data_IF_607096821494
#
_entry.id   IF_607096821494
#
_cell.length_a   1.000
_cell.length_b   1.000
_cell.length_c   1.000
_cell.angle_alpha   90.00
_cell.angle_beta   90.00
_cell.angle_gamma   90.00
#
_symmetry.space_group_name_H-M   'P 1'
#
loop_
_entity.id
_entity.type
_entity.pdbx_description
1 polymer ?
#
# COMPACT_ATOMS: atom_id res chain seq x y z
N UNK A 1 -0.94 15.17 5.62
CA UNK A 1 -0.56 14.24 6.14
C UNK A 1 -1.88 14.30 7.45
N UNK A 2 -2.33 13.26 8.24
CA UNK A 2 -3.32 12.77 9.01
C UNK A 2 -2.74 11.73 9.93
N UNK A 3 -3.03 12.31 11.30
CA UNK A 3 -2.47 10.96 12.37
C UNK A 3 -3.68 10.82 13.52
N UNK A 4 -3.56 9.89 13.54
CA UNK A 4 -4.85 9.35 14.53
C UNK A 4 -4.54 9.84 16.32
N UNK A 5 -3.84 11.09 16.39
CA UNK A 5 -3.71 11.44 17.74
C UNK A 5 -2.22 12.23 18.36
N UNK A 6 -2.09 13.01 18.68
CA UNK A 6 -1.33 14.16 19.21
C UNK A 6 0.09 13.78 19.21
N UNK A 7 0.99 13.72 18.51
CA UNK A 7 2.32 13.77 18.01
C UNK A 7 3.07 13.71 16.74
N UNK A 8 3.29 14.33 16.05
CA UNK A 8 3.88 14.37 14.68
C UNK A 8 5.47 15.20 15.24
N UNK A 9 6.69 14.10 14.36
CA UNK A 9 8.01 14.88 14.55
C UNK A 9 8.55 15.03 13.26
N UNK A 10 8.76 16.37 13.03
CA UNK A 10 9.55 17.10 11.29
C UNK A 10 10.77 17.12 11.69
N UNK A 11 11.45 15.78 11.23
CA UNK A 11 12.92 15.70 11.91
C UNK A 11 13.63 17.19 11.03
N UNK A 12 14.72 17.58 11.26
CA UNK A 12 15.59 18.90 11.26
C UNK A 12 15.71 19.67 10.00
N UNK A 13 15.20 18.96 8.99
CA UNK A 13 15.21 19.53 7.36
C UNK A 13 13.88 18.75 6.46
N UNK A 14 12.84 17.86 7.45
CA UNK A 14 11.32 17.65 7.00
C UNK A 14 10.71 18.99 6.39
N UNK A 15 9.97 18.68 5.65
CA UNK A 15 8.54 19.82 5.64
C UNK A 15 7.39 19.10 5.37
N UNK A 16 6.18 20.16 5.42
CA UNK A 16 4.75 19.13 5.12
C UNK A 16 3.87 20.49 4.88
N UNK A 17 4.62 21.04 3.09
CA UNK A 17 3.80 21.78 2.37
C UNK A 17 2.49 21.51 1.01
N UNK A 18 2.24 21.66 0.41
CA UNK A 18 1.61 21.49 -0.95
C UNK A 18 2.10 22.78 -1.76
N UNK A 19 1.12 22.78 -3.07
CA UNK A 19 1.35 23.87 -4.18
C UNK A 19 1.11 25.33 -3.96
N UNK A 20 0.36 25.46 -2.45
CA UNK A 20 0.10 27.15 -1.94
C UNK A 20 -0.02 27.43 -1.25
N UNK A 21 1.42 26.29 -0.62
CA UNK A 21 2.11 26.99 0.74
C UNK A 21 2.97 27.75 0.57
N UNK A 22 2.68 29.08 1.46
CA UNK A 22 3.38 30.41 1.54
C UNK A 22 5.32 29.97 1.53
N UNK A 23 6.02 31.06 0.82
CA UNK A 23 7.42 30.41 0.48
C UNK A 23 8.12 30.86 1.84
N UNK A 24 8.77 29.86 3.04
CA UNK A 24 9.38 29.91 3.57
C UNK A 24 8.64 29.04 4.83
N UNK A 25 7.47 28.65 4.45
CA UNK A 25 6.63 27.32 5.51
C UNK A 25 7.39 26.43 5.36
N UNK A 26 8.45 25.45 6.13
CA UNK A 26 8.31 24.35 6.42
C UNK A 26 7.06 23.22 6.74
N UNK A 27 6.31 23.75 7.41
CA UNK A 27 4.86 22.82 8.19
C UNK A 27 3.90 24.20 8.01
N UNK A 28 3.04 23.51 6.74
CA UNK A 28 1.97 23.87 6.89
C UNK A 28 0.52 23.25 7.38
N UNK A 29 0.16 23.93 8.88
CA UNK A 29 -0.94 23.03 9.47
C UNK A 29 -2.51 23.11 8.50
N UNK A 30 -2.16 23.76 7.81
CA UNK A 30 -3.73 23.16 6.75
C UNK A 30 -3.91 21.93 5.91
N UNK A 31 -2.17 21.54 5.71
CA UNK A 31 -2.15 20.24 5.19
C UNK A 31 -1.94 19.07 6.27
N UNK A 32 -1.96 19.41 7.95
CA UNK A 32 -2.17 18.19 8.48
C UNK A 32 -2.87 18.10 9.54
N UNK A 33 -3.86 17.04 9.72
CA UNK A 33 -4.90 16.72 10.60
C UNK A 33 -4.92 15.60 11.49
N UNK A 34 -5.57 15.81 13.03
CA UNK A 34 -5.45 15.15 13.64
C UNK A 34 -6.53 14.05 13.89
N UNK A 35 -7.76 14.41 13.61
CA UNK A 35 -8.90 13.78 13.37
C UNK A 35 -9.36 12.44 12.51
N UNK A 36 -8.07 11.97 12.32
CA UNK A 36 -8.00 10.81 11.51
C UNK A 36 -8.64 9.28 11.70
N UNK A 37 -9.33 9.02 11.67
CA UNK A 37 -10.27 7.73 11.90
C UNK A 37 -10.74 6.86 11.34
N UNK A 38 -9.47 5.95 10.69
CA UNK A 38 -9.64 4.95 10.00
C UNK A 38 -9.80 3.59 10.47
N UNK A 39 -10.82 2.36 9.64
CA UNK A 39 -10.46 1.27 10.32
C UNK A 39 -9.49 0.79 9.50
N UNK A 40 -8.39 0.25 9.53
CA UNK A 40 -7.44 -0.44 8.91
C UNK A 40 -6.97 -1.96 8.77
N UNK A 41 -8.39 -2.99 8.55
CA UNK A 41 -8.38 -4.05 8.63
C UNK A 41 -6.98 -4.94 8.27
N UNK A 42 -6.63 -6.10 8.99
CA UNK A 42 -5.56 -6.83 8.70
C UNK A 42 -5.64 -7.39 6.87
N UNK A 43 -4.24 -7.31 6.17
CA UNK A 43 -4.59 -7.75 4.80
C UNK A 43 -4.66 -9.10 4.80
N UNK A 44 -5.22 -9.72 4.22
CA UNK A 44 -5.71 -11.37 3.96
C UNK A 44 -4.95 -11.81 2.88
N UNK A 45 -3.91 -12.36 2.41
CA UNK A 45 -3.58 -13.03 1.18
C UNK A 45 -4.75 -13.86 0.61
N UNK A 46 -5.09 -13.71 -0.94
CA UNK A 46 -6.35 -14.26 -2.05
C UNK A 46 -6.16 -15.94 -1.63
N UNK A 47 -7.23 -16.50 -2.00
CA UNK A 47 -7.14 -17.92 -1.66
C UNK A 47 -6.72 -18.07 -3.05
N UNK A 48 -5.69 -18.15 -3.80
CA UNK A 48 -4.97 -18.48 -4.69
C UNK A 48 -5.03 -19.92 -4.98
N UNK A 49 -4.68 -20.50 -6.47
CA UNK A 49 -4.23 -21.96 -7.07
C UNK A 49 -2.57 -21.30 -7.52
N UNK A 50 -1.52 -21.66 -7.14
CA UNK A 50 -0.30 -21.56 -7.30
C UNK A 50 -0.01 -22.70 -8.59
N UNK A 51 0.92 -21.75 -9.51
CA UNK A 51 1.29 -22.21 -10.53
C UNK A 51 2.75 -23.05 -10.54
N UNK A 52 2.61 -22.23 -9.66
CA UNK A 52 4.80 -22.45 -8.59
C UNK A 52 4.56 -22.87 -6.99
N UNK A 53 5.09 -22.98 -6.70
CA UNK A 53 5.30 -23.68 -5.24
C UNK A 53 7.27 -23.55 -4.84
N UNK A 54 7.40 -22.53 -5.77
CA UNK A 54 9.27 -22.29 -5.41
C UNK A 54 9.81 -20.87 -6.79
N UNK A 55 10.32 -19.90 -5.63
CA UNK A 55 10.98 -19.25 -6.42
C UNK A 55 12.77 -18.93 -6.68
N UNK A 56 12.66 -18.88 -7.25
CA UNK A 56 14.64 -18.63 -7.66
C UNK A 56 14.75 -17.02 -8.47
N UNK A 57 16.24 -16.59 -8.62
CA UNK A 57 16.48 -15.44 -8.87
C UNK A 57 16.22 -16.02 -10.93
N UNK A 58 15.85 -14.95 -11.76
CA UNK A 58 15.78 -14.99 -12.74
C UNK A 58 14.01 -13.99 -13.14
N UNK A 59 13.60 -14.88 -14.29
CA UNK A 59 12.25 -13.78 -14.61
C UNK A 59 11.06 -14.47 -14.09
N UNK A 60 10.09 -13.89 -14.33
CA UNK A 60 8.75 -14.26 -13.68
C UNK A 60 7.96 -13.74 -14.02
N UNK A 61 6.69 -14.26 -14.51
CA UNK A 61 5.42 -14.07 -15.30
C UNK A 61 5.61 -13.55 -16.76
N UNK A 62 4.56 -14.15 -17.45
CA UNK A 62 4.59 -14.12 -18.97
C UNK A 62 4.80 -12.30 -19.51
N UNK A 63 6.07 -12.37 -20.34
CA UNK A 63 6.32 -11.09 -20.88
C UNK A 63 5.31 -10.56 -21.91
N UNK A 64 5.01 -11.56 -22.46
CA UNK A 64 3.70 -11.49 -23.47
C UNK A 64 2.02 -11.59 -23.10
N UNK A 65 1.69 -11.51 -21.59
CA UNK A 65 0.99 -11.10 -21.26
C UNK A 65 0.64 -9.70 -21.18
N UNK A 66 -0.75 -8.83 -20.81
CA UNK A 66 -1.04 -7.66 -20.53
C UNK A 66 -1.45 -7.20 -19.53
N UNK A 67 -1.66 -6.08 -18.69
CA UNK A 67 -1.76 -6.16 -17.29
C UNK A 67 -3.12 -6.42 -16.98
N UNK A 68 -4.15 -6.75 -17.95
CA UNK A 68 -5.64 -7.54 -17.20
C UNK A 68 -5.49 -8.56 -17.32
N UNK A 69 -4.42 -9.60 -17.90
CA UNK A 69 -4.03 -10.85 -17.74
C UNK A 69 -4.05 -11.35 -16.38
N UNK A 70 -4.29 -13.21 -16.46
CA UNK A 70 -4.16 -13.81 -15.20
C UNK A 70 -3.28 -13.76 -14.89
N UNK A 71 -2.49 -13.46 -13.57
CA UNK A 71 -1.48 -13.54 -13.32
C UNK A 71 -0.56 -14.79 -12.92
N UNK A 72 0.91 -14.78 -13.28
CA UNK A 72 1.60 -16.18 -12.20
C UNK A 72 1.82 -16.63 -11.22
N UNK A 73 1.03 -17.48 -10.82
CA UNK A 73 1.31 -17.53 -8.85
C UNK A 73 2.24 -18.52 -7.91
N UNK A 74 2.44 -17.70 -7.70
CA UNK A 74 3.69 -18.38 -7.01
C UNK A 74 3.08 -18.51 -4.94
N UNK A 75 2.88 -19.51 -4.54
CA UNK A 75 2.96 -19.75 -3.01
C UNK A 75 3.71 -20.62 -2.34
N UNK A 76 4.61 -19.95 -1.60
CA UNK A 76 5.90 -20.49 -0.94
C UNK A 76 5.34 -20.54 0.45
N UNK A 77 5.92 -21.93 0.85
CA UNK A 77 5.24 -22.43 2.31
C UNK A 77 6.25 -22.16 3.36
N UNK A 78 7.39 -21.26 3.13
CA UNK A 78 8.39 -21.09 3.69
C UNK A 78 9.14 -19.94 3.79
N UNK A 79 9.97 -18.94 4.40
CA UNK A 79 10.84 -18.02 4.12
C UNK A 79 11.58 -18.44 2.74
N UNK A 80 11.75 -17.15 1.89
CA UNK A 80 12.74 -16.81 0.56
C UNK A 80 13.68 -15.83 1.18
N UNK A 81 14.68 -15.96 0.63
CA UNK A 81 15.85 -15.20 0.42
C UNK A 81 16.80 -15.20 -0.94
N UNK A 82 16.99 -14.17 -1.13
CA UNK A 82 18.39 -14.05 -1.93
C UNK A 82 19.13 -13.27 -1.90
N UNK A 83 20.92 -13.34 -2.24
CA UNK A 83 21.59 -12.75 -2.23
C UNK A 83 22.63 -12.63 -3.03
N UNK A 84 23.66 -11.73 -3.45
CA UNK A 84 24.51 -11.54 -3.88
C UNK A 84 24.75 -10.56 -5.24
N UNK A 85 24.16 -11.13 -6.63
CA UNK A 85 23.84 -10.26 -7.97
C UNK A 85 22.70 -11.13 -8.55
N UNK A 86 21.39 -12.32 -7.48
CA UNK A 86 20.44 -13.09 -8.20
C UNK A 86 19.23 -11.83 -7.86
N UNK A 87 19.02 -11.94 -9.25
CA UNK A 87 17.63 -10.97 -9.17
C UNK A 87 16.29 -11.56 -9.31
N UNK A 88 15.51 -10.77 -9.37
CA UNK A 88 13.85 -11.07 -9.40
C UNK A 88 13.48 -10.21 -10.78
N UNK A 89 13.08 -10.57 -11.93
CA UNK A 89 12.70 -10.03 -12.79
C UNK A 89 11.07 -10.27 -13.21
N UNK A 90 10.49 -9.06 -12.60
CA UNK A 90 9.11 -9.18 -12.72
C UNK A 90 8.93 -8.66 -14.31
N UNK A 91 8.46 -9.46 -15.45
CA UNK A 91 8.17 -8.79 -16.84
C UNK A 91 6.81 -9.24 -17.08
N UNK A 92 5.51 -9.53 -16.15
CA UNK A 92 4.04 -9.95 -16.23
C UNK A 92 3.57 -9.95 -14.83
N UNK A 93 2.28 -10.26 -15.38
CA UNK A 93 1.27 -9.82 -14.02
C UNK A 93 2.18 -11.24 -13.49
N UNK A 94 2.15 -10.87 -11.99
CA UNK A 94 2.63 -12.04 -10.93
C UNK A 94 2.04 -11.59 -9.61
N UNK A 95 1.88 -12.71 -9.02
CA UNK A 95 0.86 -12.77 -7.34
C UNK A 95 2.18 -13.68 -6.67
N UNK A 96 2.67 -13.34 -5.70
CA UNK A 96 3.94 -13.82 -4.86
C UNK A 96 3.21 -14.34 -3.10
N UNK A 97 2.82 -15.19 -2.37
CA UNK A 97 2.62 -15.36 -1.52
C UNK A 97 3.22 -16.06 -0.39
N UNK A 98 3.83 -15.37 0.48
CA UNK A 98 4.95 -16.42 1.10
C UNK A 98 4.31 -16.45 2.96
N UNK A 99 4.38 -17.61 2.95
CA UNK A 99 4.18 -17.65 4.62
C UNK A 99 5.86 -18.17 5.25
N UNK A 100 5.89 -16.86 5.63
CA UNK A 100 7.22 -16.87 6.19
C UNK A 100 8.12 -15.27 5.78
N UNK A 101 9.37 -15.20 5.89
CA UNK A 101 10.56 -14.04 5.71
C UNK A 101 10.47 -13.74 4.60
N UNK A 102 10.43 -12.71 3.73
CA UNK A 102 10.60 -12.19 2.14
C UNK A 102 12.32 -11.31 2.38
N UNK A 103 13.36 -11.73 1.94
CA UNK A 103 14.19 -10.95 1.76
C UNK A 103 15.53 -10.94 1.36
N UNK A 104 16.10 -10.05 0.30
CA UNK A 104 17.35 -9.49 -0.39
C UNK A 104 17.92 -8.88 0.14
N UNK A 105 19.77 -8.87 -0.26
CA UNK A 105 20.62 -8.92 0.33
C UNK A 105 22.12 -9.27 -0.71
N UNK A 106 23.24 -8.03 -0.19
CA UNK A 106 24.12 -7.87 -1.11
C UNK A 106 23.73 -6.84 -2.63
N UNK A 107 23.42 -7.34 -3.78
CA UNK A 107 22.79 -6.46 -4.53
C UNK A 107 22.40 -7.21 -5.40
N UNK A 108 21.23 -7.95 -4.55
CA UNK A 108 19.94 -8.73 -5.17
C UNK A 108 19.46 -7.22 -5.37
N UNK A 109 18.19 -7.61 -6.53
CA UNK A 109 16.94 -6.56 -7.09
C UNK A 109 16.08 -7.37 -7.38
N UNK A 110 14.78 -6.28 -6.75
CA UNK A 110 13.29 -6.76 -7.10
C UNK A 110 13.37 -6.00 -8.40
N UNK A 111 12.92 -5.82 -9.49
CA UNK A 111 12.80 -5.61 -10.99
C UNK A 111 11.31 -5.73 -11.37
N UNK A 112 10.36 -4.41 -11.57
CA UNK A 112 9.45 -4.64 -11.88
C UNK A 112 9.51 -3.82 -13.31
N UNK A 113 9.26 -4.44 -14.58
CA UNK A 113 10.33 -4.53 -16.05
C UNK A 113 8.90 -4.51 -16.63
N UNK A 114 8.86 -3.00 -17.11
CA UNK A 114 7.74 -3.37 -18.26
C UNK A 114 6.05 -2.18 -18.17
N UNK A 115 5.49 -1.92 -18.78
CA UNK A 115 3.93 -1.06 -18.72
C UNK A 115 3.06 -2.12 -18.46
N UNK A 116 3.22 -3.46 -18.81
CA UNK A 116 2.10 -4.91 -18.65
C UNK A 116 2.90 -5.67 -17.29
N UNK A 117 3.88 -5.04 -16.27
CA UNK A 117 4.43 -6.14 -15.64
C UNK A 117 3.54 -5.36 -14.07
N UNK A 118 3.47 -6.29 -12.98
CA UNK A 118 3.11 -5.80 -11.77
C UNK A 118 3.36 -6.98 -11.11
N UNK A 119 3.63 -6.88 -9.49
CA UNK A 119 4.10 -7.47 -8.88
C UNK A 119 2.91 -7.44 -7.52
N UNK A 120 1.56 -8.40 -6.94
CA UNK A 120 1.16 -8.36 -5.65
C UNK A 120 1.95 -8.86 -4.64
N UNK A 121 2.49 -8.82 -3.69
CA UNK A 121 3.84 -9.72 -2.81
C UNK A 121 2.99 -9.32 -1.49
N UNK A 122 2.54 -10.93 -1.07
CA UNK A 122 1.76 -10.97 0.21
C UNK A 122 3.16 -11.66 1.12
N UNK A 123 2.88 -11.24 2.30
CA UNK A 123 4.18 -11.85 3.17
C UNK A 123 3.13 -11.96 4.70
N UNK A 124 3.63 -13.02 5.38
CA UNK A 124 2.85 -13.46 6.59
C UNK A 124 4.38 -12.81 7.49
N UNK A 125 6.02 -13.17 7.30
CA UNK A 125 7.02 -12.96 8.04
C UNK A 125 7.22 -11.46 7.81
N UNK A 126 8.63 -11.19 7.75
CA UNK A 126 9.54 -9.89 7.86
C UNK A 126 9.74 -9.57 6.40
N UNK A 127 9.70 -8.16 6.02
CA UNK A 127 10.49 -8.44 4.65
C UNK A 127 11.67 -7.59 5.02
N UNK A 128 12.52 -8.23 4.11
CA UNK A 128 13.57 -6.84 3.82
C UNK A 128 14.29 -6.95 2.36
N UNK A 129 14.08 -5.99 1.99
CA UNK A 129 14.53 -5.21 0.80
C UNK A 129 15.82 -4.52 0.51
N UNK A 130 16.61 -4.79 1.48
CA UNK A 130 17.49 -3.57 1.58
C UNK A 130 18.88 -3.66 0.53
N UNK A 131 19.09 -4.64 -0.63
CA UNK A 131 20.50 -5.00 -1.11
C UNK A 131 20.20 -3.69 -2.10
N UNK A 132 19.63 -3.93 -3.30
CA UNK A 132 19.82 -2.90 -4.34
C UNK A 132 18.22 -2.29 -4.39
N UNK A 133 17.54 -3.05 -3.87
CA UNK A 133 15.77 -3.03 -3.43
C UNK A 133 14.88 -3.18 -4.07
N UNK A 134 13.70 -2.41 -4.36
CA UNK A 134 12.95 -2.42 -5.67
C UNK A 134 13.01 -1.37 -6.50
N UNK A 135 13.20 -1.76 -7.99
CA UNK A 135 13.37 -1.14 -9.06
C UNK A 135 11.99 -1.14 -9.94
N UNK A 136 11.42 -0.02 -10.33
CA UNK A 136 9.92 0.03 -11.26
C UNK A 136 10.52 0.80 -12.11
N UNK A 137 10.37 0.28 -13.52
CA UNK A 137 11.05 1.00 -14.21
C UNK A 137 10.09 2.22 -15.03
N UNK A 138 8.89 1.21 -15.05
CA UNK A 138 7.41 2.74 -15.24
C UNK A 138 7.16 3.70 -14.41
N UNK A 139 7.83 3.72 -13.02
CA UNK A 139 7.78 4.66 -11.56
C UNK A 139 6.13 4.81 -11.65
N UNK A 140 5.13 3.65 -12.02
CA UNK A 140 3.77 3.01 -11.77
C UNK A 140 3.60 2.70 -10.70
N UNK A 141 3.41 3.30 -9.36
CA UNK A 141 3.43 2.61 -7.67
C UNK A 141 2.06 1.81 -7.99
N UNK A 142 1.36 1.19 -8.82
CA UNK A 142 0.65 0.04 -8.84
C UNK A 142 1.22 -0.57 -9.49
N UNK A 143 2.21 -0.85 -10.15
CA UNK A 143 3.23 -2.02 -10.66
C UNK A 143 4.16 -2.76 -9.47
N UNK A 144 3.93 -2.39 -8.42
CA UNK A 144 4.59 -2.52 -7.07
C UNK A 144 3.37 -2.61 -6.20
N UNK A 145 3.06 -3.88 -5.43
CA UNK A 145 2.11 -4.06 -4.17
C UNK A 145 2.90 -4.66 -3.30
N UNK A 146 2.81 -4.27 -2.34
CA UNK A 146 3.92 -5.18 -0.98
C UNK A 146 2.31 -5.26 0.18
N UNK A 147 1.89 -6.66 0.92
CA UNK A 147 0.63 -6.65 1.46
C UNK A 147 1.33 -7.20 2.81
N UNK A 148 1.66 -6.58 3.77
CA UNK A 148 1.90 -7.44 5.48
C UNK A 148 0.50 -8.22 5.76
N UNK A 149 0.32 -9.11 5.79
CA UNK A 149 -0.76 -10.30 6.36
C UNK A 149 -0.18 -10.40 7.89
N UNK A 150 0.46 -9.83 8.76
CA UNK A 150 0.84 -10.24 9.81
C UNK A 150 -0.64 -9.57 10.58
N UNK A 151 -1.06 -10.94 11.39
CA UNK A 151 -2.32 -10.54 12.09
C UNK A 151 -2.36 -9.37 13.46
N UNK A 152 -3.37 -8.48 13.36
CA UNK A 152 -3.56 -7.49 14.51
C UNK A 152 -2.81 -8.16 16.15
N UNK A 153 -2.02 -7.38 17.13
CA UNK A 153 -1.40 -7.70 17.92
C UNK A 153 0.03 -8.60 17.86
N UNK A 154 0.31 -8.68 16.19
CA UNK A 154 1.70 -9.41 16.33
C UNK A 154 2.23 -8.17 15.14
N UNK A 155 3.65 -7.85 15.65
CA UNK A 155 4.66 -7.01 15.04
C UNK A 155 5.58 -7.65 14.05
N UNK A 156 5.26 -6.99 12.62
CA UNK A 156 5.96 -7.47 11.30
C UNK A 156 7.46 -6.23 10.94
N UNK A 157 8.21 -6.81 10.74
CA UNK A 157 9.05 -5.41 10.38
C UNK A 157 9.11 -5.44 8.85
N UNK A 158 8.89 -4.49 8.16
CA UNK A 158 9.15 -4.37 6.62
C UNK A 158 10.25 -3.10 6.06
N UNK A 159 11.43 -3.47 5.42
CA UNK A 159 12.27 -2.50 5.29
C UNK A 159 12.42 -2.49 3.80
N UNK A 160 11.61 -1.40 3.47
CA UNK A 160 12.07 -1.74 1.66
C UNK A 160 13.24 -0.58 0.88
N UNK A 161 13.97 -0.36 0.47
CA UNK A 161 15.13 0.57 0.07
C UNK A 161 14.75 0.50 -1.54
N UNK A 162 15.09 2.03 -2.13
CA UNK A 162 15.12 2.18 -3.23
C UNK A 162 16.22 2.10 -3.94
N UNK A 163 16.37 1.66 -5.19
CA UNK A 163 17.63 2.25 -5.97
C UNK A 163 17.67 3.47 -6.66
N UNK A 164 17.39 4.67 -6.45
CA UNK A 164 17.31 5.87 -6.52
C UNK A 164 15.66 6.52 -6.58
N UNK A 165 14.59 6.48 -6.99
CA UNK A 165 13.07 6.39 -7.14
C UNK A 165 12.57 5.07 -6.59
N UNK A 166 11.61 5.75 -5.45
CA UNK A 166 10.46 4.25 -5.48
C UNK A 166 9.36 4.93 -5.88
N UNK A 167 8.28 3.85 -6.55
CA UNK A 167 7.25 3.51 -7.27
C UNK A 167 6.73 2.54 -6.07
N UNK A 168 5.70 2.33 -5.26
CA UNK A 168 5.01 1.22 -4.91
C UNK A 168 3.87 1.25 -3.68
N UNK A 169 3.27 0.95 -3.64
CA UNK A 169 1.90 0.21 -2.67
C UNK A 169 2.35 -0.40 -1.60
N UNK A 170 2.50 0.02 -0.24
CA UNK A 170 2.50 -0.66 0.65
C UNK A 170 0.96 -0.68 1.97
N UNK A 171 0.95 -1.95 2.31
CA UNK A 171 -0.71 -1.67 3.18
C UNK A 171 0.52 -3.47 4.00
N UNK A 172 0.09 -2.96 5.05
CA UNK A 172 0.87 -3.99 6.19
C UNK A 172 0.61 -2.68 7.61
N UNK A 173 -0.78 -3.19 8.21
CA UNK A 173 -1.12 -1.93 9.35
C UNK A 173 -0.64 -2.43 10.70
N UNK A 174 0.02 -3.50 10.99
CA UNK A 174 0.83 -4.15 12.20
C UNK A 174 1.98 -4.50 11.78
N UNK A 175 2.60 -3.37 11.15
CA UNK A 175 4.49 -3.44 10.95
C UNK A 175 4.90 -2.06 11.23
N UNK A 176 6.21 -2.51 11.72
CA UNK A 176 7.33 -1.43 11.77
C UNK A 176 7.47 -1.35 9.85
N UNK A 177 7.54 -0.21 9.67
CA UNK A 177 7.48 0.42 8.01
C UNK A 177 9.02 1.17 8.06
N UNK A 178 9.59 0.85 7.45
CA UNK A 178 11.12 1.67 6.98
C UNK A 178 11.34 1.63 5.41
N UNK A 179 10.94 2.88 4.73
CA UNK A 179 11.24 2.80 3.25
C UNK A 179 12.42 3.98 3.48
N UNK A 180 13.63 3.59 2.70
CA UNK A 180 14.68 4.06 2.52
C UNK A 180 14.46 4.86 1.04
N UNK A 181 14.73 5.81 0.87
CA UNK A 181 14.92 6.49 -0.71
C UNK A 181 15.97 7.27 -0.57
N UNK A 182 16.75 7.35 -1.73
CA UNK A 182 18.00 8.40 -2.32
C UNK A 182 17.26 9.97 -3.10
N UNK A 183 16.06 9.72 -3.44
CA UNK A 183 14.85 10.04 -4.99
C UNK A 183 13.77 10.37 -4.56
N UNK A 184 12.83 10.19 -5.38
CA UNK A 184 10.92 10.81 -4.92
C UNK A 184 10.35 9.29 -4.77
N UNK A 185 9.76 8.92 -3.44
CA UNK A 185 8.79 8.08 -3.02
C UNK A 185 7.91 8.23 -4.20
N UNK A 186 7.25 7.33 -4.10
CA UNK A 186 5.82 7.67 -4.75
C UNK A 186 4.64 6.63 -4.79
N UNK A 187 3.38 6.94 -4.33
CA UNK A 187 2.45 6.10 -4.01
C UNK A 187 1.78 5.79 -2.97
N UNK A 188 1.92 5.16 -2.21
CA UNK A 188 0.98 5.10 -0.64
C UNK A 188 1.86 3.79 0.26
N UNK A 189 1.81 3.92 1.64
CA UNK A 189 2.24 3.32 2.71
C UNK A 189 0.90 3.23 3.78
N UNK A 190 0.63 2.02 4.78
CA UNK A 190 0.10 1.86 6.12
C UNK A 190 0.49 1.08 6.71
N UNK A 191 0.99 1.56 7.68
CA UNK A 191 2.03 0.75 8.85
C UNK A 191 1.69 0.96 10.53
N UNK A 192 1.65 0.67 10.86
CA UNK A 192 1.85 0.66 12.97
C UNK A 192 3.04 2.39 12.88
N UNK A 193 4.23 2.10 12.41
CA UNK A 193 4.88 2.82 12.45
C UNK A 193 5.68 3.24 11.44
N UNK A 194 5.84 4.49 10.56
CA UNK A 194 6.09 4.87 9.59
C UNK A 194 7.74 5.71 9.07
N UNK A 195 8.51 4.59 9.52
CA UNK A 195 9.77 5.79 8.86
C UNK A 195 10.30 5.67 7.39
N UNK A 196 10.80 6.77 7.56
CA UNK A 196 11.03 7.65 5.92
C UNK A 196 12.56 8.28 6.29
N UNK A 197 13.45 7.30 5.92
CA UNK A 197 14.98 8.42 5.89
C UNK A 197 15.51 7.94 4.43
N UNK A 198 16.76 9.00 4.26
CA UNK A 198 17.27 9.39 3.48
C UNK A 198 16.53 10.84 2.72
N UNK A 199 17.26 11.12 1.53
CA UNK A 199 16.88 12.45 1.11
C UNK A 199 15.68 12.16 0.03
N UNK A 200 14.50 11.49 0.73
CA UNK A 200 13.32 11.74 -0.02
C UNK A 200 12.11 12.44 -0.44
N UNK A 201 11.93 12.82 -1.39
CA UNK A 201 10.43 13.34 -1.14
C UNK A 201 9.32 12.62 -1.26
N UNK A 202 8.60 12.51 -0.32
CA UNK A 202 7.49 11.32 -0.46
C UNK A 202 6.42 11.98 -0.83
N UNK A 203 5.55 11.83 -2.27
CA UNK A 203 4.38 12.04 -3.09
C UNK A 203 3.06 11.15 -3.00
N UNK A 204 2.25 11.80 -2.69
CA UNK A 204 1.02 10.80 -2.69
C UNK A 204 0.79 10.77 -4.39
N UNK A 205 0.29 9.48 -4.72
CA UNK A 205 -0.32 9.62 -6.02
C UNK A 205 -1.82 9.57 -6.06
N UNK A 206 -2.45 10.75 -6.29
CA UNK A 206 -3.86 10.80 -6.59
C UNK A 206 -4.53 9.50 -7.21
N UNK A 207 -3.91 9.12 -8.21
CA UNK A 207 -4.39 7.80 -8.74
C UNK A 207 -4.96 6.99 -7.86
N UNK A 208 -4.11 6.52 -6.76
CA UNK A 208 -4.44 5.57 -6.10
C UNK A 208 -6.16 5.87 -4.92
N UNK A 209 -6.31 7.23 -5.03
CA UNK A 209 -7.77 7.67 -4.56
C UNK A 209 -9.06 6.50 -5.00
N UNK A 210 -8.98 6.07 -5.82
CA UNK A 210 -9.64 4.72 -6.61
C UNK A 210 -9.58 3.95 -6.78
N UNK A 211 -8.29 3.14 -6.26
CA UNK A 211 -7.94 1.89 -6.12
C UNK A 211 -8.87 0.73 -4.95
N UNK A 212 -9.32 1.18 -4.11
CA UNK A 212 -10.29 0.62 -3.46
C UNK A 212 -11.91 1.21 -4.51
N UNK A 213 -11.99 0.13 -5.37
CA UNK A 213 -13.44 0.19 -6.02
C UNK A 213 -14.11 -1.15 -6.03
N UNK A 214 -13.79 -1.24 -4.27
CA UNK A 214 -14.60 -2.43 -3.74
C UNK A 214 -15.84 -2.62 -3.01
N UNK A 215 -16.54 -1.61 -3.42
CA UNK A 215 -18.08 -1.38 -3.35
C UNK A 215 -18.17 -1.08 -2.01
N UNK A 216 -16.89 -0.32 -1.44
CA UNK A 216 -17.37 -0.18 -0.01
C UNK A 216 -18.13 1.12 0.36
N UNK A 217 -19.37 0.61 1.08
CA UNK A 217 -20.26 1.71 1.39
C UNK A 217 -20.11 2.27 2.79
N UNK A 218 -19.91 3.62 2.28
CA UNK A 218 -19.95 4.34 3.73
C UNK A 218 -21.00 4.62 3.92
N UNK A 219 -21.70 5.29 5.42
CA UNK A 219 -23.17 5.78 5.84
C UNK A 219 -22.58 7.36 5.39
N UNK A 220 -23.46 7.78 4.45
CA UNK A 220 -23.27 8.89 4.01
C UNK A 220 -23.91 10.50 4.71
N UNK A 221 -24.95 9.99 5.38
CA UNK A 221 -25.31 10.53 6.48
C UNK A 221 -26.37 9.38 7.59
N UNK A 222 -26.36 9.88 8.90
CA UNK A 222 -27.56 9.09 9.85
C UNK A 222 -28.06 10.06 10.52
N UNK A 223 -29.30 10.20 10.34
CA UNK A 223 -30.42 10.52 11.26
C UNK A 223 -31.21 9.80 12.24
N UNK A 224 -30.40 9.58 13.66
CA UNK A 224 -31.37 8.94 14.90
C UNK A 224 -32.72 10.22 14.91
N UNK A 225 -33.57 8.85 14.96
CA UNK A 225 -35.19 9.53 15.33
C UNK A 225 -35.46 9.09 17.09
N UNK A 226 -35.78 10.10 17.72
CA UNK A 226 -35.39 10.30 19.04
C UNK A 226 -37.12 9.92 19.67
N UNK A 227 -37.79 10.61 18.99
CA UNK A 227 -39.40 10.41 19.29
C UNK A 227 -40.19 9.79 18.30
N UNK A 228 -41.84 10.19 18.61
CA UNK A 228 -42.66 9.32 17.78
C UNK A 228 -43.25 10.55 16.70
N UNK A 229 -42.69 11.75 16.81
CA UNK A 229 -43.63 12.51 15.67
C UNK A 229 -42.76 12.22 14.87
N UNK A 230 -41.00 11.85 14.63
CA UNK A 230 -40.14 11.38 14.03
C UNK A 230 -40.15 10.40 12.75
N UNK A 231 -41.32 8.99 13.51
CA UNK A 231 -41.19 8.27 12.93
C UNK A 231 -42.12 8.12 11.35
N UNK A 232 -41.58 7.77 10.52
CA UNK A 232 -42.10 7.34 9.33
C UNK A 232 -43.05 6.62 9.22
N UNK A 233 -44.18 6.28 9.22
CA UNK A 233 -45.10 5.35 8.73
C UNK A 233 -44.64 4.30 7.56
N UNK A 234 -44.33 3.35 7.84
CA UNK A 234 -43.73 2.46 6.84
C UNK A 234 -44.69 1.01 6.53
N UNK A 235 -46.23 1.39 6.46
CA UNK A 235 -47.19 0.65 6.32
C UNK A 235 -47.54 0.78 4.73
N UNK A 236 -46.77 2.04 4.39
CA UNK A 236 -46.77 2.05 2.43
C UNK A 236 -45.83 2.51 1.96
N UNK A 237 -45.54 1.74 0.63
CA UNK A 237 -44.10 2.41 0.12
C UNK A 237 -44.22 3.58 -0.46
N UNK A 238 -44.91 4.00 -0.71
CA UNK A 238 -45.71 5.43 -1.27
C UNK A 238 -44.68 6.89 0.02
N UNK A 239 -44.68 6.06 1.04
CA UNK A 239 -43.99 7.30 1.57
C UNK A 239 -42.28 7.43 1.96
N UNK A 240 -42.31 5.97 1.54
CA UNK A 240 -40.36 5.83 1.07
C UNK A 240 -39.98 7.03 0.00
N UNK A 241 -40.58 7.58 -0.89
CA UNK A 241 -40.02 8.15 -2.28
C UNK A 241 -40.02 9.58 -1.54
N UNK A 242 -41.07 9.90 -0.49
CA UNK A 242 -40.64 11.93 0.00
C UNK A 242 -39.43 11.88 0.77
N UNK A 243 -38.65 10.83 1.22
CA UNK A 243 -37.71 11.23 2.07
C UNK A 243 -36.52 11.12 1.63
N UNK A 244 -36.60 11.05 0.42
CA UNK A 244 -35.16 10.76 -0.50
C UNK A 244 -34.88 11.61 -1.71
N UNK A 245 -35.92 12.90 -1.51
CA UNK A 245 -35.66 13.72 -2.18
C UNK A 245 -34.77 14.76 -1.72
N UNK A 246 -33.94 15.58 -2.41
CA UNK A 246 -32.32 15.72 -2.20
C UNK A 246 -32.60 17.38 -2.01
N UNK A 247 -32.22 17.82 -0.50
CA UNK A 247 -32.12 18.75 -0.21
C UNK A 247 -30.36 19.33 -0.58
#
# INVERSE_FOLDING_TARGET
MATGGSSYDIGPNGSVKGEDTPSGVDEDPLRISFDFKADLPDATAPSLTPDRTSLSAGDVGDPSASWSSDPEVYILSSSFSLSGKNDINVVGPTVIIVDGNFSFSGKAELNILGPDAYLELYVSGDVSLTGQGVFNDEENPEAFQLWGTAPSGTSQTINVAGNGDFAGIIYAPNSDLEIKGNGNISGAAVGEDITLTGNAAFHYDLNLKNFDSDGSFGIKRWRELRGSTEWLDFSSTSALASAVAPL
#
